data_IF_563776830933
#
_entry.id   IF_563776830933
#
_cell.length_a   1.000
_cell.length_b   1.000
_cell.length_c   1.000
_cell.angle_alpha   90.00
_cell.angle_beta   90.00
_cell.angle_gamma   90.00
#
_symmetry.space_group_name_H-M   'P 1'
#
loop_
_entity.id
_entity.type
_entity.pdbx_description
1 polymer ?
#
# COMPACT_ATOMS: atom_id res chain seq x y z
N UNK A 1 14.59 -24.71 6.03
CA UNK A 1 13.65 -25.15 4.85
C UNK A 1 12.06 -25.30 5.30
N UNK A 2 11.89 -25.82 6.85
CA UNK A 2 10.02 -25.57 6.77
C UNK A 2 9.76 -24.43 6.69
N UNK A 3 10.42 -22.88 6.87
CA UNK A 3 9.36 -21.62 6.41
C UNK A 3 9.25 -21.38 5.16
N UNK A 4 10.46 -21.95 3.80
CA UNK A 4 9.79 -21.32 2.58
C UNK A 4 8.61 -22.04 1.87
N UNK A 5 8.60 -23.64 2.86
CA UNK A 5 7.29 -24.21 1.93
C UNK A 5 6.06 -23.51 2.55
N UNK A 6 5.87 -23.17 3.63
CA UNK A 6 4.53 -22.63 4.33
C UNK A 6 4.60 -21.16 3.39
N UNK A 7 5.59 -20.24 3.45
CA UNK A 7 5.99 -19.06 2.56
C UNK A 7 5.37 -18.85 1.29
N UNK A 8 6.07 -20.20 0.56
CA UNK A 8 5.35 -20.39 -0.71
C UNK A 8 3.39 -20.61 -0.74
N UNK A 9 2.99 -21.24 0.27
CA UNK A 9 1.29 -21.57 0.38
C UNK A 9 0.88 -20.24 1.27
N UNK A 10 1.26 -19.43 1.57
CA UNK A 10 0.72 -18.47 2.78
C UNK A 10 1.21 -17.07 2.18
N UNK A 11 2.10 -16.93 1.37
CA UNK A 11 2.76 -15.19 0.96
C UNK A 11 3.69 -15.12 2.10
N UNK A 12 4.74 -14.33 1.98
CA UNK A 12 5.50 -13.78 2.85
C UNK A 12 5.29 -13.96 4.46
N UNK A 13 5.67 -14.24 5.18
CA UNK A 13 6.11 -14.13 6.44
C UNK A 13 6.19 -12.75 7.32
N UNK A 14 7.54 -12.12 6.64
CA UNK A 14 7.86 -11.04 6.92
C UNK A 14 6.53 -9.96 6.76
N UNK A 15 6.21 -10.01 5.46
CA UNK A 15 5.27 -8.87 5.00
C UNK A 15 3.78 -9.17 6.01
N UNK A 16 3.33 -10.27 6.40
CA UNK A 16 2.40 -10.50 7.45
C UNK A 16 2.56 -9.77 9.02
N UNK A 17 4.19 -10.21 9.42
CA UNK A 17 4.52 -9.38 10.59
C UNK A 17 4.28 -8.02 10.55
N UNK A 18 5.14 -7.60 9.64
CA UNK A 18 5.30 -5.97 9.61
C UNK A 18 3.84 -5.36 9.58
N UNK A 19 2.59 -6.23 8.28
CA UNK A 19 1.47 -5.49 8.18
C UNK A 19 0.59 -5.66 9.48
N UNK A 20 0.44 -6.87 10.64
CA UNK A 20 0.50 -6.77 12.40
C UNK A 20 1.08 -5.83 13.10
N UNK A 21 2.07 -5.53 12.65
CA UNK A 21 2.91 -4.78 13.67
C UNK A 21 2.25 -2.88 13.33
N UNK A 22 2.27 -2.84 11.81
CA UNK A 22 1.75 -1.28 11.35
C UNK A 22 0.33 -1.11 12.01
N UNK A 23 -0.94 -2.60 11.81
CA UNK A 23 -2.16 -2.59 12.22
C UNK A 23 -2.17 -2.15 14.00
N UNK A 24 -1.48 -2.66 14.68
CA UNK A 24 -1.32 -2.42 16.18
C UNK A 24 -1.16 -1.50 16.18
N UNK A 25 -0.51 -0.92 15.33
CA UNK A 25 0.57 0.57 15.74
C UNK A 25 -1.32 1.59 15.63
N UNK A 26 -1.59 1.54 14.39
CA UNK A 26 -2.96 2.30 14.15
C UNK A 26 -4.39 1.95 15.58
N UNK A 27 -4.11 0.81 15.84
CA UNK A 27 -5.11 0.25 16.91
C UNK A 27 -4.65 0.86 18.13
N UNK A 28 -3.44 1.03 18.21
CA UNK A 28 -2.72 1.92 19.72
C UNK A 28 -3.31 3.62 19.45
N UNK A 29 -3.69 4.46 18.58
CA UNK A 29 -3.77 5.50 17.96
C UNK A 29 -4.79 6.24 19.35
N UNK A 30 -4.54 6.98 19.70
CA UNK A 30 -5.67 7.78 20.54
C UNK A 30 -6.86 8.56 19.93
N UNK A 31 -8.11 8.43 20.23
CA UNK A 31 -9.31 8.95 19.93
C UNK A 31 -9.92 9.18 18.47
N UNK A 32 -10.13 10.91 17.79
CA UNK A 32 -10.09 10.56 16.59
C UNK A 32 -9.10 10.09 15.53
N UNK A 33 -7.55 9.96 16.02
CA UNK A 33 -6.78 9.63 15.38
C UNK A 33 -7.00 8.44 14.60
N UNK A 34 -7.13 7.24 15.53
CA UNK A 34 -7.54 5.91 15.42
C UNK A 34 -8.67 5.90 14.38
N UNK A 35 -9.78 6.42 14.39
CA UNK A 35 -11.60 6.62 14.00
C UNK A 35 -10.73 6.62 12.50
N UNK A 36 -9.98 7.51 12.16
CA UNK A 36 -9.56 8.17 11.00
C UNK A 36 -8.45 7.58 10.36
N UNK A 37 -7.77 6.48 10.68
CA UNK A 37 -6.42 6.17 10.55
C UNK A 37 -7.06 4.46 9.91
N UNK A 38 -8.35 4.23 10.89
CA UNK A 38 -9.13 3.06 10.50
C UNK A 38 -9.91 2.95 9.29
N UNK A 39 -10.28 3.99 9.05
CA UNK A 39 -11.32 4.40 8.24
C UNK A 39 -10.60 4.23 6.81
N UNK A 40 -9.39 5.22 6.91
CA UNK A 40 -8.63 5.05 5.67
C UNK A 40 -7.99 4.04 5.12
N UNK A 41 -7.66 2.67 6.54
CA UNK A 41 -7.27 1.47 6.13
C UNK A 41 -8.58 0.50 5.38
N UNK A 42 -9.85 0.97 6.08
CA UNK A 42 -10.44 0.48 5.33
C UNK A 42 -10.54 0.81 4.02
N UNK A 43 -10.62 2.03 3.39
CA UNK A 43 -10.76 2.19 2.11
C UNK A 43 -9.88 2.00 1.18
N UNK A 44 -8.51 2.01 1.74
CA UNK A 44 -7.65 1.53 1.01
C UNK A 44 -7.39 -0.03 0.34
N UNK A 45 -8.06 -0.66 1.63
CA UNK A 45 -8.05 -2.02 1.18
C UNK A 45 -9.59 -2.69 -0.03
N UNK A 46 -10.71 -1.26 -0.11
CA UNK A 46 -11.67 -1.35 -1.10
C UNK A 46 -11.31 -0.62 -2.91
N UNK A 47 -10.40 0.49 -2.59
CA UNK A 47 -9.93 1.77 -3.74
C UNK A 47 -8.84 1.09 -3.84
N UNK A 48 -7.37 0.55 -3.59
CA UNK A 48 -6.10 0.61 -3.93
C UNK A 48 -5.83 -0.11 -5.11
N UNK A 49 -6.66 -1.66 -5.28
CA UNK A 49 -6.45 -2.57 -6.18
C UNK A 49 -4.78 -3.04 -6.11
N UNK A 50 -4.02 -2.46 -5.33
CA UNK A 50 -2.85 -3.04 -4.46
C UNK A 50 -2.92 -4.67 -4.90
N UNK A 51 -2.34 -5.25 -5.17
CA UNK A 51 -1.73 -6.63 -5.35
C UNK A 51 -0.82 -7.29 -4.92
N UNK A 52 0.04 -6.13 -5.32
CA UNK A 52 1.79 -6.43 -4.26
C UNK A 52 1.92 -6.20 -2.90
N UNK A 53 2.38 -7.25 -2.12
CA UNK A 53 2.20 -6.87 -0.92
C UNK A 53 3.07 -6.39 -0.28
N UNK A 54 4.36 -5.96 -1.11
CA UNK A 54 5.52 -4.96 -0.59
C UNK A 54 4.76 -3.47 -0.81
N UNK A 55 4.53 -3.44 -1.51
CA UNK A 55 3.67 -2.75 -1.29
C UNK A 55 2.29 -1.80 -0.58
N UNK A 56 1.81 -2.74 -0.49
CA UNK A 56 0.22 -3.12 0.59
C UNK A 56 1.12 -2.84 1.68
N UNK A 57 2.30 -3.33 2.26
CA UNK A 57 2.94 -3.11 3.61
C UNK A 57 3.58 -2.00 3.57
N UNK A 58 4.31 -1.43 2.68
CA UNK A 58 4.83 -0.06 3.00
C UNK A 58 3.89 1.06 2.99
N UNK A 59 2.92 1.48 2.13
CA UNK A 59 1.48 1.92 2.54
C UNK A 59 0.93 2.04 3.83
N UNK A 60 0.89 1.03 4.41
CA UNK A 60 0.16 0.92 5.80
C UNK A 60 1.30 1.63 6.66
N UNK A 61 2.61 1.16 6.52
CA UNK A 61 3.52 1.48 7.32
C UNK A 61 3.76 3.45 7.36
N UNK A 62 3.74 3.78 6.35
CA UNK A 62 3.56 5.23 6.10
C UNK A 62 2.47 5.74 6.62
N UNK A 63 0.42 5.00 6.32
CA UNK A 63 -0.55 5.43 7.06
C UNK A 63 -0.06 5.59 8.36
N UNK A 64 0.39 4.80 8.99
CA UNK A 64 0.65 3.98 10.50
C UNK A 64 1.63 5.31 11.29
N UNK A 65 2.81 6.25 10.27
CA UNK A 65 3.72 7.36 10.88
C UNK A 65 3.11 8.46 10.48
N UNK A 66 2.15 8.46 9.52
CA UNK A 66 1.12 9.84 9.25
C UNK A 66 0.92 10.14 10.32
N UNK A 67 -0.36 9.19 11.40
CA UNK A 67 -1.13 9.44 12.20
C UNK A 67 -0.66 9.22 13.43
N UNK A 68 0.74 8.75 13.79
CA UNK A 68 1.37 8.53 15.25
C UNK A 68 1.86 10.51 15.64
N UNK A 69 2.61 10.58 14.14
CA UNK A 69 3.40 12.20 13.85
C UNK A 69 1.61 13.23 14.27
N UNK A 70 0.72 13.13 13.58
CA UNK A 70 -0.20 13.85 13.58
C UNK A 70 -0.67 13.75 15.30
N UNK A 71 -1.00 12.58 15.79
CA UNK A 71 -1.19 12.35 17.19
C UNK A 71 -0.32 12.82 17.91
N UNK A 72 1.00 12.74 17.78
CA UNK A 72 1.91 13.61 18.66
C UNK A 72 2.35 14.91 18.93
N UNK A 73 1.64 15.83 17.43
CA UNK A 73 1.38 17.08 17.44
C UNK A 73 0.18 17.72 17.33
N UNK A 74 -0.96 17.13 17.54
CA UNK A 74 -2.07 17.37 18.02
C UNK A 74 -3.03 17.73 17.12
N UNK A 75 -2.36 17.65 15.90
CA UNK A 75 -3.13 17.93 14.22
C UNK A 75 -4.31 17.69 14.05
N UNK A 76 -5.23 18.52 14.24
CA UNK A 76 -7.01 18.02 13.81
C UNK A 76 -6.81 17.32 12.56
N UNK A 77 -8.02 16.37 12.55
CA UNK A 77 -8.01 14.94 11.40
C UNK A 77 -8.20 16.11 10.08
N UNK A 78 -8.78 16.92 10.20
CA UNK A 78 -9.42 18.21 9.06
C UNK A 78 -8.27 18.50 8.29
N UNK A 79 -6.83 19.03 9.18
CA UNK A 79 -5.60 19.45 8.34
C UNK A 79 -5.07 18.54 7.79
N UNK A 80 -5.09 17.13 7.96
CA UNK A 80 -4.75 16.32 7.62
C UNK A 80 -5.13 15.96 6.31
N UNK A 81 -6.63 15.32 6.46
CA UNK A 81 -7.72 14.71 5.24
C UNK A 81 -8.32 15.40 4.64
N UNK A 82 -7.92 17.53 4.89
CA UNK A 82 -8.43 17.92 4.00
C UNK A 82 -10.44 18.16 4.37
N UNK A 83 -11.04 18.93 3.34
CA UNK A 83 -12.49 18.90 3.68
C UNK A 83 -12.81 18.16 2.34
N UNK A 84 -12.08 17.10 1.63
CA UNK A 84 -12.51 16.23 0.69
C UNK A 84 -11.37 14.81 1.29
N UNK A 85 -12.47 13.91 2.21
CA UNK A 85 -11.62 12.87 2.53
C UNK A 85 -10.85 12.00 2.11
N UNK A 86 -12.03 12.22 0.51
CA UNK A 86 -11.83 10.60 -0.07
C UNK A 86 -10.64 11.07 -1.59
N UNK A 87 -10.68 12.49 -1.76
CA UNK A 87 -10.05 13.32 -2.70
C UNK A 87 -8.27 12.96 -1.68
N UNK A 88 -8.23 12.90 -0.26
CA UNK A 88 -6.85 12.63 0.42
C UNK A 88 -6.95 11.07 0.38
N UNK A 89 -7.76 10.45 0.36
CA UNK A 89 -7.46 8.96 0.03
C UNK A 89 -6.53 8.29 -0.87
N UNK A 90 -7.83 8.70 -2.31
CA UNK A 90 -6.66 8.71 -3.96
C UNK A 90 -5.71 8.91 -3.97
N UNK A 91 -5.53 10.25 -3.27
CA UNK A 91 -4.22 10.61 -3.89
C UNK A 91 -3.57 10.03 -3.19
N UNK A 92 -3.62 9.94 -2.24
CA UNK A 92 -2.49 9.05 -1.28
C UNK A 92 -2.06 7.80 -2.10
N UNK A 93 -3.32 7.23 -1.92
CA UNK A 93 -3.38 5.77 -3.14
C UNK A 93 -2.50 5.47 -4.04
N UNK A 94 -2.61 7.08 -5.20
CA UNK A 94 -1.99 7.23 -6.01
C UNK A 94 -0.59 6.83 -6.09
N UNK A 95 -0.02 7.39 -4.91
CA UNK A 95 1.54 7.54 -4.53
C UNK A 95 1.98 6.29 -4.95
N UNK A 96 1.43 5.29 -4.60
CA UNK A 96 1.72 3.67 -4.38
C UNK A 96 1.20 2.68 -5.65
N UNK A 97 -0.12 3.40 -6.22
CA UNK A 97 -0.55 2.65 -7.83
C UNK A 97 0.57 3.05 -8.97
N UNK A 98 0.59 4.28 -9.24
CA UNK A 98 1.13 5.00 -10.30
C UNK A 98 2.21 4.54 -10.69
N UNK A 99 2.81 3.57 -10.40
CA UNK A 99 4.11 2.40 -10.47
C UNK A 99 3.75 1.58 -11.15
N UNK A 100 2.74 0.72 -10.73
CA UNK A 100 2.77 -0.89 -10.75
C UNK A 100 1.92 -1.25 -11.72
N UNK A 101 0.57 -0.70 -11.86
CA UNK A 101 -0.43 -1.29 -13.28
C UNK A 101 0.34 -1.14 -14.33
N UNK A 102 1.09 0.05 -15.07
CA UNK A 102 1.23 0.53 -16.04
C UNK A 102 2.85 -0.28 -16.67
N UNK A 103 3.85 -0.17 -15.10
CA UNK A 103 4.93 -1.13 -15.24
C UNK A 103 4.68 -2.64 -15.76
N UNK A 104 3.88 -3.34 -15.38
CA UNK A 104 3.36 -4.99 -15.99
C UNK A 104 2.89 -4.84 -17.27
N UNK A 105 2.34 -3.61 -18.12
CA UNK A 105 1.59 -3.66 -18.93
C UNK A 105 2.89 -2.90 -20.07
N UNK A 106 3.85 -2.20 -19.67
CA UNK A 106 5.29 -1.66 -20.22
C UNK A 106 5.87 -3.07 -20.23
N UNK A 107 6.29 -3.64 -19.38
CA UNK A 107 6.93 -4.83 -19.52
C UNK A 107 5.98 -5.93 -20.92
N UNK A 108 4.83 -5.79 -20.67
CA UNK A 108 4.32 -7.18 -22.28
C UNK A 108 4.59 -6.43 -23.18
N UNK A 109 4.33 -4.98 -23.24
CA UNK A 109 4.41 -4.34 -24.51
C UNK A 109 6.21 -4.52 -24.80
N UNK A 110 7.23 -4.01 -24.32
CA UNK A 110 8.79 -4.30 -23.81
C UNK A 110 8.87 -5.99 -25.10
N UNK A 111 8.57 -6.94 -23.68
CA UNK A 111 8.56 -8.22 -24.27
C UNK A 111 8.13 -8.49 -25.58
N UNK A 112 6.71 -8.17 -26.45
CA UNK A 112 5.99 -8.22 -27.21
C UNK A 112 6.66 -7.83 -28.17
N UNK A 113 7.53 -6.89 -28.61
CA UNK A 113 8.41 -6.18 -29.15
C UNK A 113 9.83 -6.64 -29.22
N UNK A 114 10.30 -6.86 -28.01
CA UNK A 114 11.51 -8.20 -27.91
C UNK A 114 11.43 -9.37 -29.14
N UNK A 115 10.49 -9.97 -28.63
CA UNK A 115 10.30 -11.26 -29.33
C UNK A 115 9.86 -11.08 -30.85
N UNK A 116 9.04 -9.70 -31.42
CA UNK A 116 8.83 -9.68 -32.63
C UNK A 116 10.11 -9.49 -33.38
N UNK A 117 11.36 -8.37 -33.05
CA UNK A 117 12.69 -8.48 -33.56
C UNK A 117 13.12 -9.58 -33.51
N UNK A 118 13.39 -10.42 -32.83
CA UNK A 118 13.76 -11.59 -32.93
C UNK A 118 13.16 -12.52 -33.92
N UNK A 119 12.20 -12.15 -34.38
CA UNK A 119 11.65 -13.17 -35.35
C UNK A 119 11.97 -12.66 -36.73
N UNK A 120 12.02 -11.26 -36.75
CA UNK A 120 12.58 -10.50 -37.78
C UNK A 120 14.34 -11.16 -38.39
N UNK A 121 14.96 -11.12 -37.30
CA UNK A 121 16.12 -11.26 -37.34
C UNK A 121 16.46 -12.61 -37.96
N UNK A 122 16.72 -13.51 -39.16
CA UNK A 122 17.11 -14.44 -39.24
C UNK A 122 18.20 -15.59 -38.57
#
# INVERSE_FOLDING_TARGET
MVAKWIEALTGSLEQKKQYKQDKARIDALPGPYATAAKALHRYFMYYGGITDGDTLVTMIGDLADLWERAAADGTPVRDIVGDDPVEFAETFAQAYTGTQWIDKERARLTKAIEDAESEERP
#
